data_IF_162558406052
#
_entry.id   IF_162558406052
#
_cell.length_a   1.000
_cell.length_b   1.000
_cell.length_c   1.000
_cell.angle_alpha   90.00
_cell.angle_beta   90.00
_cell.angle_gamma   90.00
#
_symmetry.space_group_name_H-M   'P 1'
#
loop_
_entity.id
_entity.type
_entity.pdbx_description
1 polymer ?
#
# COMPACT_ATOMS: atom_id res chain seq x y z
N UNK A 1 -1.32 -0.61 -9.17
CA UNK A 1 -0.39 0.43 -8.45
C UNK A 1 1.13 -0.83 -8.52
N UNK A 2 1.16 -1.62 -8.04
CA UNK A 2 2.76 -2.44 -7.79
C UNK A 2 3.20 -2.55 -9.30
N UNK A 3 2.51 -3.13 -10.84
CA UNK A 3 2.82 -2.74 -11.66
C UNK A 3 3.56 -1.44 -12.26
N UNK A 4 2.37 -0.24 -12.10
CA UNK A 4 3.15 1.41 -12.16
C UNK A 4 4.17 1.36 -10.96
N UNK A 5 4.44 0.83 -10.04
CA UNK A 5 5.77 0.84 -9.46
C UNK A 5 7.12 -0.17 -9.72
N UNK A 6 7.24 -0.67 -10.86
CA UNK A 6 7.48 -1.19 -12.08
C UNK A 6 8.20 -2.77 -10.74
N UNK A 7 7.20 -2.87 -10.21
CA UNK A 7 7.54 -4.23 -9.05
C UNK A 7 6.80 -5.29 -9.95
N UNK A 8 8.02 -6.41 -9.74
CA UNK A 8 7.03 -7.28 -10.83
C UNK A 8 6.91 -8.96 -10.04
N UNK A 9 7.69 -8.69 -9.04
CA UNK A 9 7.49 -10.11 -8.02
C UNK A 9 6.50 -9.89 -6.54
N UNK A 10 5.71 -10.41 -6.87
CA UNK A 10 4.57 -9.93 -5.83
C UNK A 10 3.98 -11.23 -4.86
N UNK A 11 3.90 -10.87 -3.71
CA UNK A 11 2.98 -12.01 -2.84
C UNK A 11 1.75 -11.35 -2.78
N UNK A 12 0.51 -12.46 -2.37
CA UNK A 12 -0.46 -12.05 -2.44
C UNK A 12 -1.14 -12.90 -0.76
N UNK A 13 -0.96 -12.02 0.24
CA UNK A 13 -1.73 -12.78 1.25
C UNK A 13 -2.64 -12.78 1.39
N UNK A 14 -3.53 -14.14 1.63
CA UNK A 14 -5.01 -14.01 1.99
C UNK A 14 -5.27 -15.11 3.45
N UNK A 15 -6.73 -14.49 3.29
CA UNK A 15 -6.54 -15.38 4.63
C UNK A 15 -6.68 -17.37 4.24
N UNK A 16 -6.57 -18.01 5.43
CA UNK A 16 -6.98 -19.74 5.37
C UNK A 16 -8.22 -19.90 4.79
N UNK A 17 -7.90 -21.00 3.68
CA UNK A 17 -9.33 -21.54 2.73
C UNK A 17 -9.65 -20.43 1.59
N UNK A 18 -8.74 -19.20 1.52
CA UNK A 18 -9.42 -18.39 0.35
C UNK A 18 -8.39 -18.19 -0.62
N UNK A 19 -7.17 -19.17 -0.66
CA UNK A 19 -5.96 -19.26 -1.69
C UNK A 19 -6.53 -20.06 -3.32
N UNK A 20 -7.22 -20.86 -3.00
CA UNK A 20 -7.67 -21.34 -4.45
C UNK A 20 -9.07 -20.60 -5.52
N UNK A 21 -9.68 -19.98 -4.52
CA UNK A 21 -10.51 -18.73 -5.30
C UNK A 21 -9.76 -17.82 -5.47
N UNK A 22 -8.79 -17.19 -4.92
CA UNK A 22 -7.75 -15.56 -5.32
C UNK A 22 -7.30 -16.84 -6.43
N UNK A 23 -6.51 -17.39 -6.60
CA UNK A 23 -5.44 -17.95 -7.91
C UNK A 23 -6.55 -18.24 -9.01
N UNK A 24 -8.25 -18.47 -8.64
CA UNK A 24 -8.75 -18.28 -9.77
C UNK A 24 -9.05 -17.04 -10.89
N UNK A 25 -9.19 -15.76 -9.99
CA UNK A 25 -9.26 -14.75 -10.13
C UNK A 25 -8.06 -13.97 -10.73
N UNK A 26 -6.94 -14.04 -9.97
CA UNK A 26 -6.02 -13.64 -9.87
C UNK A 26 -4.65 -14.47 -10.11
N UNK A 27 -4.15 -15.47 -11.45
CA UNK A 27 -3.22 -16.39 -11.88
C UNK A 27 -2.19 -15.76 -11.72
N UNK A 28 -0.76 -16.88 -12.01
CA UNK A 28 0.22 -16.29 -12.09
C UNK A 28 1.01 -15.21 -12.42
N UNK A 29 -0.06 -14.08 -13.04
CA UNK A 29 0.48 -13.12 -13.85
C UNK A 29 1.81 -13.17 -15.05
N UNK A 30 1.90 -14.44 -15.45
CA UNK A 30 2.79 -15.20 -16.20
C UNK A 30 2.83 -14.30 -17.85
N UNK A 31 0.74 -13.96 -18.29
CA UNK A 31 0.53 -13.23 -19.21
C UNK A 31 0.70 -12.17 -19.11
N UNK A 32 1.26 -11.09 -17.88
CA UNK A 32 1.46 -9.87 -17.50
C UNK A 32 2.87 -9.26 -17.48
N UNK A 33 3.79 -10.47 -17.50
CA UNK A 33 4.90 -10.33 -17.26
C UNK A 33 5.92 -10.13 -15.84
N UNK A 34 4.73 -10.54 -14.80
CA UNK A 34 4.97 -10.70 -13.33
C UNK A 34 4.91 -11.69 -13.13
N UNK A 35 5.22 -12.54 -12.14
CA UNK A 35 5.10 -13.29 -10.51
C UNK A 35 4.28 -13.31 -9.71
N UNK A 36 3.64 -13.84 -9.70
CA UNK A 36 2.37 -13.90 -8.35
C UNK A 36 2.72 -15.04 -7.35
N UNK A 37 3.03 -14.96 -6.25
CA UNK A 37 3.05 -16.01 -5.34
C UNK A 37 2.19 -15.91 -4.19
N UNK A 38 2.14 -16.39 -3.43
CA UNK A 38 0.70 -16.94 -2.55
C UNK A 38 1.19 -17.17 -1.41
N UNK A 39 0.75 -16.81 -0.10
CA UNK A 39 0.50 -17.12 1.29
C UNK A 39 -1.10 -17.04 2.03
N UNK A 40 -1.29 -17.95 2.73
CA UNK A 40 -2.04 -18.11 3.77
C UNK A 40 -1.71 -17.71 4.79
N UNK A 41 -2.89 -16.82 5.64
CA UNK A 41 -2.49 -16.17 6.42
C UNK A 41 -3.29 -16.86 7.78
N UNK A 42 -2.89 -17.53 8.40
CA UNK A 42 -3.95 -18.52 9.20
C UNK A 42 -4.79 -17.33 10.29
N UNK A 43 -4.33 -16.57 10.83
CA UNK A 43 -5.09 -15.60 11.47
C UNK A 43 -4.99 -14.37 11.18
N UNK A 44 -5.60 -13.33 11.41
CA UNK A 44 -5.09 -12.10 11.18
C UNK A 44 -4.62 -11.38 11.95
N UNK A 45 -3.31 -11.08 12.31
CA UNK A 45 -2.47 -10.29 13.64
C UNK A 45 -1.93 -8.47 13.20
N UNK A 46 -2.24 -8.08 12.47
CA UNK A 46 -2.23 -6.52 12.15
C UNK A 46 -1.35 -7.00 10.76
N UNK A 47 -1.16 -5.73 10.56
CA UNK A 47 -0.44 -5.09 8.95
C UNK A 47 1.24 -6.02 8.92
N UNK A 48 1.86 -5.36 10.18
CA UNK A 48 3.30 -6.14 10.17
C UNK A 48 3.43 -7.37 9.92
N UNK A 49 2.79 -8.14 10.58
CA UNK A 49 2.62 -9.38 10.59
C UNK A 49 2.99 -10.17 9.27
N UNK A 50 2.55 -9.33 7.95
CA UNK A 50 2.65 -9.87 6.84
C UNK A 50 3.88 -9.90 6.19
N UNK A 51 5.14 -8.62 6.73
CA UNK A 51 6.23 -8.85 6.90
C UNK A 51 6.99 -10.11 7.70
N UNK A 52 6.39 -10.59 8.15
CA UNK A 52 7.02 -12.07 9.16
C UNK A 52 6.71 -12.88 8.28
N UNK A 53 5.11 -12.95 7.70
CA UNK A 53 4.73 -13.88 6.79
C UNK A 53 5.92 -14.28 5.37
N UNK A 54 6.13 -12.90 5.01
CA UNK A 54 6.80 -12.83 3.58
C UNK A 54 8.42 -12.84 3.82
N UNK A 55 8.67 -13.25 5.20
CA UNK A 55 10.12 -13.18 5.46
C UNK A 55 11.17 -14.08 4.24
N UNK A 56 10.71 -14.75 3.62
CA UNK A 56 11.20 -16.05 3.10
C UNK A 56 11.31 -14.70 1.31
N UNK A 57 10.25 -14.54 1.33
CA UNK A 57 10.09 -13.68 0.14
C UNK A 57 10.45 -12.45 0.03
N UNK A 58 10.99 -11.65 0.86
CA UNK A 58 11.60 -10.49 0.79
C UNK A 58 13.11 -10.58 0.94
N UNK A 59 13.77 -11.91 1.63
CA UNK A 59 14.80 -11.80 1.65
C UNK A 59 15.59 -10.28 2.33
N UNK A 60 16.84 -10.46 1.27
CA UNK A 60 17.69 -9.24 1.46
C UNK A 60 16.86 -7.78 0.48
N UNK A 61 15.64 -7.76 0.21
CA UNK A 61 15.58 -6.94 -0.78
C UNK A 61 14.56 -5.57 -0.14
N UNK A 62 14.20 -4.54 -0.79
CA UNK A 62 13.14 -3.38 -0.03
C UNK A 62 11.68 -4.16 -0.58
N UNK A 63 10.91 -3.86 0.10
CA UNK A 63 9.04 -4.17 -0.12
C UNK A 63 8.44 -3.15 -0.08
N UNK A 64 7.21 -3.18 -1.04
CA UNK A 64 6.30 -2.11 -0.68
C UNK A 64 5.23 -3.56 -0.38
N UNK A 65 4.12 -2.67 0.49
CA UNK A 65 2.99 -3.28 1.38
C UNK A 65 1.86 -2.51 0.37
N UNK A 66 1.04 -2.99 -0.44
CA UNK A 66 -0.35 -2.42 -0.51
C UNK A 66 -1.57 -2.65 0.13
N UNK A 67 -2.52 -2.33 0.84
CA UNK A 67 -3.59 -2.97 1.38
C UNK A 67 -4.72 -3.60 -0.10
N UNK A 68 -5.36 -4.68 0.20
CA UNK A 68 -6.16 -4.85 -1.12
C UNK A 68 -7.22 -3.91 -1.24
N UNK A 69 -7.45 -3.27 -0.51
CA UNK A 69 -9.32 -2.32 -0.43
C UNK A 69 -8.54 -1.21 -0.91
N UNK A 70 -7.27 -0.69 -1.02
CA UNK A 70 -7.00 0.66 -1.16
C UNK A 70 -6.69 1.21 -2.56
N UNK A 71 -7.79 1.94 -3.39
CA UNK A 71 -7.72 2.49 -4.27
C UNK A 71 -6.83 4.10 -4.68
N UNK A 72 -6.19 3.76 -5.44
CA UNK A 72 -5.12 5.23 -5.52
C UNK A 72 -5.67 5.92 -7.17
N UNK A 73 -5.47 6.82 -7.39
CA UNK A 73 -5.79 7.71 -8.39
C UNK A 73 -5.40 8.83 -8.52
N UNK A 74 -4.86 9.08 -9.58
CA UNK A 74 -4.18 10.90 -9.97
C UNK A 74 -3.34 11.11 -10.43
N UNK A 75 -2.58 12.09 -11.43
CA UNK A 75 -1.54 12.73 -12.71
C UNK A 75 -0.02 12.12 -12.40
N UNK A 76 0.33 12.26 -11.16
CA UNK A 76 1.59 12.52 -10.35
C UNK A 76 1.22 10.71 -9.59
N UNK A 77 0.96 10.10 -9.74
CA UNK A 77 0.87 8.62 -9.20
C UNK A 77 2.20 7.68 -9.38
N UNK A 78 2.68 7.71 -10.76
CA UNK A 78 3.11 7.00 -11.23
C UNK A 78 4.57 6.96 -10.71
N UNK A 79 4.71 8.50 -10.52
CA UNK A 79 5.91 9.10 -10.88
C UNK A 79 6.27 8.96 -8.89
N UNK A 80 5.29 8.80 -8.17
CA UNK A 80 5.33 8.90 -6.81
C UNK A 80 5.52 7.29 -6.28
N UNK A 81 4.94 6.38 -6.95
CA UNK A 81 5.38 4.87 -6.81
C UNK A 81 6.34 4.56 -7.23
N UNK A 82 7.18 4.75 -8.73
CA UNK A 82 8.69 4.63 -8.61
C UNK A 82 9.79 5.25 -8.29
N UNK A 83 9.10 6.27 -7.35
CA UNK A 83 10.05 7.28 -6.25
C UNK A 83 10.34 6.59 -5.10
N UNK A 84 8.85 5.73 -4.56
CA UNK A 84 8.81 4.60 -3.18
C UNK A 84 9.83 3.94 -3.79
N UNK A 85 9.20 2.99 -4.95
CA UNK A 85 10.18 2.04 -5.14
C UNK A 85 11.44 2.12 -5.26
N UNK A 86 12.40 3.20 -5.29
CA UNK A 86 13.40 3.54 -5.51
C UNK A 86 14.29 3.88 -4.41
N UNK A 87 13.45 3.38 -3.04
CA UNK A 87 13.75 3.67 -1.64
C UNK A 87 15.40 2.82 -1.71
N UNK A 88 16.15 3.48 -0.95
CA UNK A 88 17.33 2.70 -0.43
C UNK A 88 17.23 2.15 0.65
N UNK A 89 16.85 3.16 1.54
CA UNK A 89 16.98 2.30 3.09
C UNK A 89 15.58 3.24 3.90
N UNK A 90 15.72 2.99 4.98
CA UNK A 90 14.63 3.38 5.84
C UNK A 90 12.89 2.81 4.93
N UNK A 91 11.59 3.84 5.65
CA UNK A 91 10.54 3.46 4.77
C UNK A 91 10.48 4.80 4.37
N UNK A 92 9.51 5.02 3.75
CA UNK A 92 8.32 6.02 2.62
C UNK A 92 6.91 5.73 2.99
N UNK A 93 6.25 6.20 3.22
CA UNK A 93 4.67 6.64 3.56
C UNK A 93 3.78 7.03 3.09
N UNK A 94 2.92 7.32 2.34
CA UNK A 94 2.33 7.94 1.18
C UNK A 94 1.03 8.36 2.62
N UNK A 95 0.90 9.75 2.35
CA UNK A 95 -0.51 10.39 2.92
C UNK A 95 -1.70 11.12 2.10
N UNK A 96 -2.91 11.73 2.78
CA UNK A 96 -3.93 11.84 2.17
C UNK A 96 -4.25 12.69 3.20
N UNK A 97 -5.01 13.64 2.48
CA UNK A 97 -5.99 14.73 3.60
C UNK A 97 -7.33 14.06 3.95
N UNK A 98 -7.62 13.71 4.82
CA UNK A 98 -9.23 13.46 4.76
C UNK A 98 -10.14 14.33 5.90
N UNK A 99 -11.03 14.08 5.75
CA UNK A 99 -11.92 14.70 6.81
C UNK A 99 -12.48 14.14 8.07
N UNK A 100 -12.21 13.02 8.08
CA UNK A 100 -12.42 12.34 9.63
C UNK A 100 -11.04 11.10 9.91
N UNK A 101 -10.01 11.89 10.25
CA UNK A 101 -9.05 11.14 10.94
C UNK A 101 -8.27 10.49 11.92
N UNK A 102 -9.64 10.61 12.67
CA UNK A 102 -9.98 9.50 13.76
C UNK A 102 -9.81 8.06 13.07
N UNK A 103 -10.44 7.99 12.02
CA UNK A 103 -10.63 6.48 11.58
C UNK A 103 -9.43 5.67 11.00
N UNK A 104 -8.26 6.60 11.04
CA UNK A 104 -6.87 6.55 10.15
C UNK A 104 -5.72 6.48 11.41
N UNK A 105 -4.54 5.67 10.87
CA UNK A 105 -3.58 6.02 11.68
C UNK A 105 -3.22 7.39 10.97
N UNK A 106 -2.58 8.30 11.64
CA UNK A 106 -2.15 9.62 11.04
C UNK A 106 -0.81 10.36 11.70
N UNK A 107 -0.16 10.69 10.29
CA UNK A 107 0.68 11.91 10.42
C UNK A 107 0.73 12.78 10.63
N UNK A 108 1.72 14.01 11.53
CA UNK A 108 2.14 15.32 11.82
C UNK A 108 3.24 15.29 11.24
N UNK A 109 3.35 16.80 9.95
CA UNK A 109 4.41 17.13 9.30
C UNK A 109 5.35 18.53 10.01
N UNK A 110 5.94 18.94 10.08
CA UNK A 110 6.69 20.31 10.61
C UNK A 110 6.64 20.83 9.13
N UNK A 111 7.34 22.26 9.15
CA UNK A 111 7.29 23.16 7.77
C UNK A 111 8.78 22.58 6.57
N UNK A 112 9.09 21.35 7.28
CA UNK A 112 10.19 21.36 6.21
C UNK A 112 9.57 19.82 6.15
N UNK A 113 8.23 19.76 6.12
CA UNK A 113 7.84 18.10 5.60
C UNK A 113 8.36 17.09 6.47
N UNK A 114 9.26 16.85 7.68
CA UNK A 114 9.31 15.79 8.11
C UNK A 114 8.37 14.76 9.06
N UNK A 115 7.97 13.87 9.20
CA UNK A 115 7.29 13.11 10.12
C UNK A 115 7.56 13.68 11.57
N UNK A 116 7.03 14.17 12.69
CA UNK A 116 6.94 14.83 14.16
C UNK A 116 6.11 13.68 14.93
N UNK A 117 5.19 13.67 14.40
CA UNK A 117 4.22 12.75 15.55
C UNK A 117 3.24 11.47 14.34
N UNK A 118 3.26 10.27 14.72
CA UNK A 118 2.35 9.16 14.17
C UNK A 118 1.68 8.68 15.24
N UNK A 119 0.30 8.94 14.90
CA UNK A 119 -0.66 8.43 16.11
C UNK A 119 -1.92 7.23 15.19
N UNK A 120 -1.95 5.59 16.04
CA UNK A 120 -3.45 5.51 15.30
C UNK A 120 -4.39 5.83 16.15
N UNK A 121 -5.63 5.87 15.17
CA UNK A 121 -7.19 6.61 15.36
C UNK A 121 -7.12 7.12 16.40
N UNK A 122 -6.69 8.28 16.79
CA UNK A 122 -6.37 10.06 17.50
C UNK A 122 -7.99 9.74 17.73
N UNK A 123 -8.45 9.88 19.12
CA UNK A 123 -9.21 10.27 19.99
C UNK A 123 -9.19 11.47 19.93
N UNK A 124 -8.33 12.66 19.78
CA UNK A 124 -8.39 13.84 20.00
C UNK A 124 -7.60 14.22 18.67
N UNK A 125 -8.27 15.29 17.94
CA UNK A 125 -7.46 15.88 16.33
C UNK A 125 -5.85 15.84 16.91
N UNK A 126 -5.21 15.31 15.63
CA UNK A 126 -3.50 15.23 15.83
C UNK A 126 -3.30 16.03 14.70
N UNK A 127 -3.84 15.46 13.48
CA UNK A 127 -3.35 15.68 12.17
C UNK A 127 -4.54 15.10 11.37
N UNK A 128 -4.69 16.17 9.83
CA UNK A 128 -5.74 15.32 8.92
C UNK A 128 -5.24 14.60 7.87
N UNK A 129 -4.42 14.28 8.13
CA UNK A 129 -3.09 13.92 7.22
C UNK A 129 -3.41 12.43 7.66
N UNK A 130 -4.44 11.62 6.76
CA UNK A 130 -3.77 9.96 7.23
C UNK A 130 -2.50 9.00 6.52
N UNK A 131 -2.36 8.17 7.20
CA UNK A 131 -1.73 7.55 6.51
C UNK A 131 -2.67 6.00 5.51
N UNK A 132 -1.95 6.14 4.13
CA UNK A 132 -2.73 5.31 3.52
C UNK A 132 -2.18 3.88 3.50
N UNK A 133 -2.88 3.07 2.64
CA UNK A 133 -2.85 1.69 2.72
C UNK A 133 -1.58 1.32 1.89
N UNK A 134 -0.28 2.49 1.57
CA UNK A 134 0.82 2.34 0.86
C UNK A 134 1.78 2.56 1.02
N UNK A 135 2.87 1.51 1.58
CA UNK A 135 4.39 1.44 2.50
C UNK A 135 5.45 1.38 1.20
N UNK A 136 6.84 1.81 1.42
CA UNK A 136 7.39 1.15 0.74
C UNK A 136 8.45 1.18 2.10
N UNK A 137 9.31 -0.14 2.63
CA UNK A 137 10.11 -0.32 3.36
C UNK A 137 11.31 -0.51 3.02
N UNK A 138 12.66 -0.63 3.58
CA UNK A 138 14.14 -1.05 3.54
C UNK A 138 13.71 -2.64 4.29
N UNK A 139 14.77 -3.47 4.07
CA UNK A 139 14.91 -5.24 4.07
C UNK A 139 14.74 -4.89 5.87
N UNK A 140 14.99 -4.31 6.57
CA UNK A 140 14.98 -3.96 8.34
C UNK A 140 13.61 -3.91 8.57
N UNK A 141 12.64 -3.89 7.69
CA UNK A 141 11.12 -4.23 8.03
C UNK A 141 11.25 -5.44 8.97
N UNK A 142 11.45 -6.79 8.31
CA UNK A 142 10.99 -8.15 8.57
C UNK A 142 11.63 -7.98 10.02
N UNK A 143 12.95 -7.53 10.62
CA UNK A 143 13.66 -7.37 12.25
C UNK A 143 12.92 -6.71 13.11
N UNK A 144 12.12 -5.41 12.53
CA UNK A 144 11.46 -4.45 12.95
C UNK A 144 9.91 -4.76 13.07
N UNK A 145 9.05 -5.43 12.33
CA UNK A 145 8.15 -6.26 12.45
C UNK A 145 8.27 -7.27 13.71
N UNK A 146 9.19 -8.10 13.38
CA UNK A 146 9.49 -9.27 14.68
C UNK A 146 9.31 -9.39 16.26
N UNK A 147 9.89 -7.63 16.01
CA UNK A 147 10.00 -7.04 17.72
C UNK A 147 8.86 -6.31 18.24
N UNK A 148 7.45 -6.17 17.20
CA UNK A 148 6.85 -5.53 18.02
C UNK A 148 6.14 -5.92 18.96
N UNK A 149 5.20 -5.59 19.69
CA UNK A 149 4.42 -6.35 20.62
C UNK A 149 3.11 -5.82 20.13
N UNK A 150 1.79 -6.86 20.77
CA UNK A 150 0.30 -6.42 19.87
C UNK A 150 0.31 -5.41 20.99
N UNK A 151 -0.51 -4.48 20.12
CA UNK A 151 -1.50 -3.12 20.43
C UNK A 151 -2.63 -3.73 21.55
N UNK A 152 -2.94 -3.15 22.83
CA UNK A 152 -4.19 -3.15 23.07
C UNK A 152 -5.94 -3.48 22.55
N UNK A 153 -5.86 -3.76 21.28
CA UNK A 153 -6.50 -4.67 20.33
C UNK A 153 -6.11 -5.80 20.28
N UNK A 154 -4.61 -6.43 20.39
CA UNK A 154 -4.47 -7.31 20.06
C UNK A 154 -3.80 -7.76 18.79
N UNK A 155 -3.72 -6.76 18.11
CA UNK A 155 -2.82 -6.57 16.76
C UNK A 155 -1.36 -6.06 16.63
N UNK A 156 -0.57 -6.25 15.91
CA UNK A 156 0.75 -5.69 15.44
C UNK A 156 0.28 -4.37 14.87
N UNK A 157 0.43 -3.00 15.04
CA UNK A 157 0.12 -2.08 14.80
C UNK A 157 0.96 -1.48 13.10
N UNK A 158 0.44 -0.82 12.59
CA UNK A 158 1.83 -0.50 11.65
C UNK A 158 2.52 1.20 12.11
N UNK A 159 1.39 1.62 12.72
CA UNK A 159 2.04 2.82 13.07
C UNK A 159 3.21 2.72 14.20
N UNK A 160 3.29 1.45 15.13
CA UNK A 160 4.32 1.11 16.01
C UNK A 160 5.59 0.96 14.95
N UNK A 161 5.38 0.08 13.48
CA UNK A 161 6.14 0.20 12.93
C UNK A 161 6.62 1.21 12.44
N UNK A 162 6.24 2.34 12.29
CA UNK A 162 6.42 3.07 11.24
C UNK A 162 7.08 4.30 12.07
N UNK A 163 6.79 4.20 13.87
CA UNK A 163 7.63 4.77 15.15
C UNK A 163 9.48 4.03 14.57
N UNK A 164 9.23 2.99 14.73
CA UNK A 164 10.91 2.32 14.71
C UNK A 164 11.75 3.19 13.82
N UNK A 165 11.24 3.19 12.55
CA UNK A 165 11.66 4.33 11.33
C UNK A 165 11.97 5.66 11.38
N UNK A 166 10.83 5.90 12.11
CA UNK A 166 10.88 7.52 12.89
C UNK A 166 11.92 8.00 13.60
N UNK A 167 11.87 7.02 14.98
CA UNK A 167 13.43 6.72 15.89
C UNK A 167 14.47 6.77 14.90
N UNK A 168 15.12 6.46 14.21
CA UNK A 168 16.05 6.00 13.80
C UNK A 168 16.15 7.55 12.41
N UNK A 169 15.51 8.14 12.61
CA UNK A 169 15.42 9.28 11.29
C UNK A 169 15.08 8.78 10.28
N UNK A 170 14.76 7.59 9.90
CA UNK A 170 14.74 6.45 8.38
C UNK A 170 13.39 6.77 7.79
N UNK A 171 12.40 7.71 8.61
CA UNK A 171 10.96 7.51 7.93
C UNK A 171 10.61 9.06 6.99
N UNK A 172 10.04 8.74 6.06
CA UNK A 172 9.65 9.85 5.05
C UNK A 172 8.65 9.70 4.68
N UNK A 173 7.89 10.91 3.83
CA UNK A 173 6.50 11.06 3.53
C UNK A 173 6.52 11.51 2.55
N UNK A 174 5.30 11.18 1.77
CA UNK A 174 4.74 12.01 0.06
C UNK A 174 3.35 12.25 0.45
N UNK A 175 2.76 13.47 -0.02
CA UNK A 175 1.64 13.48 -0.06
C UNK A 175 0.63 13.70 -1.36
N UNK A 176 -0.41 12.82 -1.72
CA UNK A 176 -1.29 12.83 -2.57
C UNK A 176 -2.12 13.92 -2.56
N UNK A 177 -1.83 15.09 -3.16
CA UNK A 177 -1.95 16.47 -3.42
C UNK A 177 -3.58 16.57 -4.38
N UNK A 178 -4.07 17.57 -4.66
CA UNK A 178 -5.31 17.74 -4.58
C UNK A 178 -6.36 17.06 -5.84
N UNK A 179 -5.20 16.81 -7.00
CA UNK A 179 -5.30 16.35 -8.00
C UNK A 179 -5.12 14.63 -7.83
N UNK A 180 -5.17 14.14 -7.06
CA UNK A 180 -5.16 12.65 -6.79
C UNK A 180 -6.59 11.63 -5.49
N UNK A 181 -7.14 10.91 -5.86
CA UNK A 181 -7.28 10.61 -5.20
C UNK A 181 -7.15 9.19 -4.50
N UNK A 182 -7.35 8.88 -2.68
CA UNK A 182 -6.95 7.96 -2.25
C UNK A 182 -8.70 7.26 -1.68
N UNK A 183 -9.26 6.07 -1.95
CA UNK A 183 -10.16 5.60 -1.17
C UNK A 183 -9.93 4.57 -0.55
N UNK A 184 -10.77 3.84 0.24
CA UNK A 184 -10.64 3.16 1.13
C UNK A 184 -11.69 2.81 1.42
N UNK A 185 -11.94 0.89 0.39
CA UNK A 185 -13.02 0.51 0.22
C UNK A 185 -13.19 -0.37 1.63
N UNK A 186 -12.97 -0.06 2.25
CA UNK A 186 -13.23 -1.45 4.37
C UNK A 186 -14.82 -1.50 3.82
N UNK A 187 -15.84 -0.53 4.04
CA UNK A 187 -16.70 -0.72 4.22
C UNK A 187 -17.90 -0.87 2.46
N UNK A 188 -19.62 -1.16 2.74
CA UNK A 188 -19.96 -1.10 1.80
C UNK A 188 -20.07 -0.23 1.11
N UNK A 189 -20.55 1.36 1.46
CA UNK A 189 -20.23 2.58 1.13
C UNK A 189 -19.44 2.81 0.59
N UNK A 190 -18.38 2.82 0.95
CA UNK A 190 -16.75 3.58 0.70
C UNK A 190 -16.51 2.55 -0.78
N UNK A 191 -17.04 1.37 -0.69
CA UNK A 191 -17.18 0.52 -2.23
C UNK A 191 -17.87 0.87 -3.46
N UNK A 192 -19.38 1.49 -3.13
CA UNK A 192 -19.92 2.15 -4.29
C UNK A 192 -19.20 3.41 -4.39
N UNK A 193 -18.91 4.18 -3.66
CA UNK A 193 -18.47 5.47 -3.92
C UNK A 193 -17.25 5.17 -4.63
N UNK A 194 -16.22 4.53 -4.45
CA UNK A 194 -15.35 3.55 -5.04
C UNK A 194 -15.78 3.12 -7.08
N UNK A 195 -16.54 2.80 -7.15
CA UNK A 195 -17.45 2.69 -7.98
C UNK A 195 -17.75 3.21 -8.93
N UNK A 196 -18.65 4.32 -8.38
CA UNK A 196 -19.20 5.80 -8.79
C UNK A 196 -18.12 6.65 -9.11
N UNK A 197 -16.96 6.76 -8.63
CA UNK A 197 -15.71 7.39 -9.00
C UNK A 197 -15.34 7.10 -10.30
N UNK A 198 -14.94 5.76 -10.38
CA UNK A 198 -14.64 4.75 -11.55
C UNK A 198 -15.08 4.96 -12.90
N UNK A 199 -16.67 4.56 -12.95
CA UNK A 199 -17.51 4.92 -13.42
C UNK A 199 -17.01 6.50 -14.28
N UNK A 200 -17.53 7.37 -13.15
CA UNK A 200 -17.41 8.80 -13.82
C UNK A 200 -15.99 9.14 -14.61
N UNK A 201 -15.01 8.63 -14.15
CA UNK A 201 -13.71 8.96 -14.21
C UNK A 201 -13.97 7.92 -16.15
N UNK A 202 -13.92 7.22 -15.97
CA UNK A 202 -13.92 5.48 -17.32
C UNK A 202 -14.64 6.52 -18.69
N UNK A 203 -16.14 6.78 -18.20
CA UNK A 203 -17.05 7.54 -19.03
C UNK A 203 -16.64 8.13 -19.53
N UNK A 204 -16.16 9.51 -18.75
CA UNK A 204 -15.33 10.64 -19.43
C UNK A 204 -14.24 10.95 -20.36
N UNK A 205 -13.47 9.64 -19.97
CA UNK A 205 -12.08 9.89 -20.75
C UNK A 205 -11.88 8.85 -22.04
N UNK A 206 -13.03 7.89 -21.21
CA UNK A 206 -13.13 6.93 -22.83
C UNK A 206 -11.80 5.52 -22.37
N UNK A 207 -10.96 5.76 -21.15
CA UNK A 207 -9.85 5.07 -21.13
C UNK A 207 -10.19 4.34 -19.73
N UNK A 208 -9.29 2.55 -19.74
CA UNK A 208 -9.99 1.96 -18.22
C UNK A 208 -8.85 2.14 -17.44
N UNK A 209 -9.38 2.79 -16.25
CA UNK A 209 -8.41 2.75 -15.06
C UNK A 209 -7.83 1.46 -14.22
N UNK A 210 -6.61 1.20 -14.51
CA UNK A 210 -5.54 0.42 -13.83
C UNK A 210 -5.59 -0.78 -14.68
N UNK A 211 -5.88 -0.56 -16.33
CA UNK A 211 -5.90 -1.93 -17.09
C UNK A 211 -4.08 -2.43 -16.61
N UNK A 212 -4.34 -3.63 -16.33
CA UNK A 212 -2.96 -4.49 -16.17
C UNK A 212 -2.11 -4.76 -17.63
N UNK A 213 -2.88 -5.01 -18.66
CA UNK A 213 -2.23 -5.21 -20.18
C UNK A 213 -1.94 -4.14 -20.57
N UNK A 214 -2.69 -3.44 -20.58
CA UNK A 214 -1.82 -1.48 -21.18
C UNK A 214 -0.30 -1.07 -19.99
N UNK A 215 -0.44 -1.45 -18.96
CA UNK A 215 0.09 -1.17 -18.13
C UNK A 215 1.67 -1.98 -18.36
N UNK A 216 0.95 -3.15 -18.38
CA UNK A 216 2.34 -3.99 -18.87
C UNK A 216 2.77 -4.45 -20.26
N UNK A 217 2.61 -3.51 -21.05
CA UNK A 217 2.88 -3.09 -22.49
C UNK A 217 3.44 -1.84 -22.30
N UNK A 218 3.01 -0.97 -21.80
CA UNK A 218 3.94 0.91 -21.55
C UNK A 218 5.12 0.14 -20.41
N UNK A 219 5.49 -0.66 -19.77
CA UNK A 219 6.25 -1.17 -19.33
C UNK A 219 7.52 -2.21 -19.86
N UNK A 220 6.87 -2.71 -21.55
CA UNK A 220 7.88 -3.04 -22.12
C UNK A 220 7.68 -4.30 -21.58
N UNK A 221 6.87 -5.18 -20.66
CA UNK A 221 6.73 -6.39 -19.99
C UNK A 221 5.85 -7.62 -21.22
N UNK A 222 5.37 -7.12 -22.03
CA UNK A 222 4.39 -7.82 -22.97
C UNK A 222 4.85 -7.38 -24.56
N UNK A 223 4.32 -7.73 -24.98
CA UNK A 223 4.41 -7.10 -26.99
C UNK A 223 2.88 -6.77 -27.08
N UNK A 224 2.46 -6.37 -28.11
CA UNK A 224 1.05 -6.17 -29.15
C UNK A 224 0.72 -7.21 -29.52
N UNK A 225 0.21 -8.48 -28.91
CA UNK A 225 -0.20 -9.56 -30.30
C UNK A 225 -0.97 -8.36 -31.62
N UNK A 226 -0.74 -9.08 -32.85
CA UNK A 226 -1.85 -8.72 -33.65
C UNK A 226 -2.97 -9.08 -33.59
#
# INVERSE_FOLDING_TARGET
ILMLAKIKDILIIVNKGQLEQYKKVIPSGKNLGIKINYIEQATPRGLPDAFILGEKFIGNNNVSLILGDNFFYGQNLSKMLLNGSKLKNGAKVILYKVSNPELFGVAKLNKSKKITVIKEKPKKFTSDLAITGLYFFDNKVVKYAKSLKPSKRGELEITDLLKKYKLNKNLSAEIIGRGGAWLDTGSIEDYYKTIAFVQAVENRQGLKIACLEEIAFLNKWIRKKE
#
